data_IF_084441014259
#
_entry.id   IF_084441014259
#
_cell.length_a   1.000
_cell.length_b   1.000
_cell.length_c   1.000
_cell.angle_alpha   90.00
_cell.angle_beta   90.00
_cell.angle_gamma   90.00
#
_symmetry.space_group_name_H-M   'P 1'
#
loop_
_entity.id
_entity.type
_entity.pdbx_description
1 polymer ?
#
# COMPACT_ATOMS: atom_id res chain seq x y z
N UNK A 1 1.44 20.48 24.27
CA UNK A 1 2.66 19.58 23.96
C UNK A 1 2.11 18.44 22.54
N UNK A 2 2.51 18.85 21.60
CA UNK A 2 2.42 18.45 20.53
C UNK A 2 2.98 17.11 20.24
N UNK A 3 2.14 15.91 20.93
CA UNK A 3 2.30 14.78 20.08
C UNK A 3 2.48 14.25 19.43
N UNK A 4 4.23 14.38 18.43
CA UNK A 4 4.23 14.30 17.20
C UNK A 4 3.79 13.18 16.67
N UNK A 5 2.55 13.16 16.36
CA UNK A 5 1.94 11.74 15.81
C UNK A 5 2.75 10.98 14.74
N UNK A 6 4.07 10.61 15.12
CA UNK A 6 4.51 10.33 13.98
C UNK A 6 3.74 8.91 13.12
N UNK A 7 3.63 9.46 11.93
CA UNK A 7 2.79 8.85 11.07
C UNK A 7 3.83 8.12 9.86
N UNK A 8 3.37 6.70 9.62
CA UNK A 8 4.19 5.71 9.10
C UNK A 8 3.31 5.15 8.01
N UNK A 9 4.35 4.82 7.04
CA UNK A 9 3.63 4.17 5.36
C UNK A 9 4.42 2.34 5.70
N UNK A 10 3.35 1.92 5.76
CA UNK A 10 3.83 0.56 5.60
C UNK A 10 3.77 -0.01 3.83
N UNK A 11 4.94 -0.63 3.55
CA UNK A 11 4.90 -1.44 2.48
C UNK A 11 5.21 -2.85 2.64
N UNK A 12 3.99 -3.75 2.06
CA UNK A 12 4.57 -4.83 2.02
C UNK A 12 4.90 -4.94 0.37
N UNK A 13 5.97 -5.17 -0.10
CA UNK A 13 6.63 -5.82 -0.99
C UNK A 13 7.56 -6.96 -1.65
N UNK A 14 7.22 -7.01 -2.88
CA UNK A 14 7.93 -8.60 -3.44
C UNK A 14 6.94 -10.19 -2.95
N UNK A 15 5.76 -10.04 -2.57
CA UNK A 15 4.72 -10.93 -2.52
C UNK A 15 4.29 -11.07 -2.80
N UNK A 16 3.06 -12.00 -3.01
CA UNK A 16 1.66 -12.91 -3.99
C UNK A 16 0.35 -12.69 -3.38
N UNK A 17 -0.13 -12.57 -3.84
CA UNK A 17 -1.77 -13.01 -3.54
C UNK A 17 -1.55 -14.77 -3.08
N UNK A 18 -2.23 -14.92 -2.29
CA UNK A 18 -2.75 -16.73 -2.67
C UNK A 18 -4.43 -16.29 -1.92
N UNK A 19 -5.12 -17.13 -2.22
CA UNK A 19 -6.52 -17.56 -1.97
C UNK A 19 -7.22 -18.89 -1.62
N UNK A 20 -6.93 -19.24 -0.04
CA UNK A 20 -7.56 -20.47 0.24
C UNK A 20 -7.89 -20.32 1.96
N UNK A 21 -9.33 -20.27 1.96
CA UNK A 21 -10.67 -20.20 1.24
C UNK A 21 -10.13 -18.71 0.93
N UNK A 22 -9.76 -17.81 1.58
CA UNK A 22 -9.54 -16.03 1.80
C UNK A 22 -8.21 -15.38 1.27
N UNK A 23 -8.16 -14.28 0.53
CA UNK A 23 -7.29 -13.80 0.20
C UNK A 23 -6.04 -13.57 0.88
N UNK A 24 -5.06 -13.91 0.74
CA UNK A 24 -3.76 -13.53 2.43
C UNK A 24 -2.21 -12.92 1.03
N UNK A 25 -1.76 -12.26 1.55
CA UNK A 25 -0.31 -11.58 1.13
C UNK A 25 0.87 -12.35 1.31
N UNK A 26 1.53 -13.25 0.68
CA UNK A 26 2.42 -14.07 1.26
C UNK A 26 3.85 -13.98 0.39
N UNK A 27 4.40 -14.39 1.17
CA UNK A 27 6.08 -14.71 0.98
C UNK A 27 6.68 -13.27 0.29
N UNK A 28 5.61 -11.53 0.82
CA UNK A 28 6.58 -10.18 0.67
C UNK A 28 7.16 -9.66 1.80
N UNK A 29 7.87 -8.74 2.00
CA UNK A 29 8.60 -8.20 3.20
C UNK A 29 7.83 -6.62 3.43
N UNK A 30 8.19 -6.72 4.48
CA UNK A 30 7.31 -5.29 5.34
C UNK A 30 8.29 -4.48 5.26
N UNK A 31 8.23 -2.98 4.18
CA UNK A 31 9.57 -2.08 4.75
C UNK A 31 8.77 -0.54 5.26
N UNK A 32 9.02 0.02 6.49
CA UNK A 32 8.07 0.99 6.80
C UNK A 32 8.76 1.89 6.44
N UNK A 33 7.86 3.48 6.10
CA UNK A 33 8.81 4.54 5.70
C UNK A 33 8.28 5.34 6.65
N UNK A 34 9.11 6.79 7.18
CA UNK A 34 8.88 7.62 7.97
C UNK A 34 8.76 8.68 6.71
N UNK A 35 7.37 8.76 6.90
CA UNK A 35 7.06 10.23 5.48
C UNK A 35 5.39 10.36 5.91
N UNK A 36 5.28 11.62 5.80
CA UNK A 36 3.97 11.73 5.90
C UNK A 36 2.78 11.75 4.91
N UNK A 37 2.07 10.91 5.29
CA UNK A 37 1.02 10.24 3.96
C UNK A 37 0.03 11.10 3.15
N UNK A 38 0.13 12.13 4.17
CA UNK A 38 -1.07 13.83 3.40
C UNK A 38 0.56 14.51 1.97
N UNK A 39 1.45 13.90 2.42
CA UNK A 39 2.03 14.72 1.05
C UNK A 39 2.48 13.97 0.17
N UNK A 40 2.35 12.26 0.34
CA UNK A 40 2.60 11.34 -0.96
C UNK A 40 1.94 11.26 -2.02
N UNK A 41 2.41 11.83 -3.24
CA UNK A 41 1.68 11.12 -4.33
C UNK A 41 1.92 10.20 -4.51
N UNK A 42 1.16 9.96 -6.24
CA UNK A 42 1.35 8.53 -6.90
C UNK A 42 2.81 8.41 -7.41
N UNK A 43 3.27 9.71 -8.09
CA UNK A 43 4.71 9.32 -8.50
C UNK A 43 5.65 9.05 -7.65
N UNK A 44 5.27 9.58 -5.93
CA UNK A 44 6.24 9.61 -5.20
C UNK A 44 6.83 7.73 -5.00
N UNK A 45 4.75 7.03 -4.45
CA UNK A 45 5.33 6.27 -4.24
C UNK A 45 5.81 5.22 -5.70
N UNK A 46 5.63 5.47 -6.78
CA UNK A 46 6.18 4.95 -8.08
C UNK A 46 8.26 5.09 -7.79
N UNK A 47 7.94 6.21 -7.73
CA UNK A 47 9.83 6.61 -7.07
C UNK A 47 10.74 5.29 -6.14
N UNK A 48 9.94 5.58 -5.19
CA UNK A 48 10.15 4.99 -3.96
C UNK A 48 10.10 2.81 -3.94
N UNK A 49 8.94 2.82 -4.83
CA UNK A 49 9.04 1.29 -5.47
C UNK A 49 10.52 1.24 -6.37
N UNK A 50 10.48 2.10 -7.52
CA UNK A 50 11.40 1.90 -8.67
C UNK A 50 12.53 2.03 -8.29
N UNK A 51 12.94 3.26 -7.72
CA UNK A 51 14.04 3.41 -7.05
C UNK A 51 14.54 3.13 -5.89
N UNK A 52 13.93 3.34 -4.92
CA UNK A 52 14.41 2.91 -3.47
C UNK A 52 14.23 1.38 -3.31
N UNK A 53 13.02 0.87 -3.56
CA UNK A 53 13.54 -0.73 -3.65
C UNK A 53 14.05 -1.42 -4.38
N UNK A 54 14.10 -0.91 -5.91
CA UNK A 54 14.76 -1.71 -6.90
C UNK A 54 14.05 -2.26 -8.03
N UNK A 55 12.73 -1.98 -7.47
CA UNK A 55 11.37 -3.02 -8.52
C UNK A 55 11.58 -2.42 -9.67
N UNK A 56 12.13 -2.80 -10.84
CA UNK A 56 12.33 -2.25 -11.98
C UNK A 56 10.79 -2.28 -12.82
N UNK A 57 9.59 -3.72 -12.00
CA UNK A 57 8.65 -3.19 -12.46
C UNK A 57 7.46 -2.92 -11.32
N UNK A 58 6.77 -1.90 -11.30
CA UNK A 58 5.83 -1.79 -10.77
C UNK A 58 4.28 -1.96 -11.21
N UNK A 59 3.80 -3.44 -11.18
CA UNK A 59 2.41 -3.68 -11.82
C UNK A 59 1.30 -2.90 -10.99
N UNK A 60 1.19 -3.35 -9.84
CA UNK A 60 -0.08 -2.97 -9.28
C UNK A 60 0.18 -2.16 -8.08
N UNK A 61 0.25 -1.18 -7.35
CA UNK A 61 -0.08 -0.68 -5.73
C UNK A 61 -1.38 -0.82 -5.46
N UNK A 62 -1.72 -1.43 -4.41
CA UNK A 62 -2.86 -1.59 -3.40
C UNK A 62 -3.13 -0.92 -1.93
N UNK A 63 -3.68 -0.57 -1.70
CA UNK A 63 -4.24 -0.01 -0.16
C UNK A 63 -4.82 -1.01 0.46
N UNK A 64 -4.98 -1.40 1.39
CA UNK A 64 -5.84 -1.86 2.41
C UNK A 64 -6.64 -1.37 3.40
N UNK A 65 -7.75 -1.32 3.11
CA UNK A 65 -8.78 -0.38 3.64
C UNK A 65 -9.01 -1.35 4.81
N UNK A 66 -8.54 -0.41 5.98
CA UNK A 66 -8.79 -1.28 7.91
C UNK A 66 -9.66 -0.79 8.23
N UNK A 67 -10.65 -1.66 7.83
CA UNK A 67 -12.15 -1.84 8.24
C UNK A 67 -13.26 -2.42 8.59
N UNK A 68 -12.83 -3.78 7.25
CA UNK A 68 -13.81 -5.06 7.68
C UNK A 68 -13.49 -6.05 7.47
N UNK A 69 -14.21 -7.32 7.24
CA UNK A 69 -13.77 -8.51 7.75
C UNK A 69 -12.90 -9.49 6.39
N UNK A 70 -11.59 -9.35 6.50
CA UNK A 70 -10.71 -10.25 5.48
C UNK A 70 -9.88 -9.26 4.35
N UNK A 71 -9.33 -9.70 3.41
CA UNK A 71 -8.38 -8.61 2.66
C UNK A 71 -9.01 -8.60 1.27
N UNK A 72 -9.79 -9.72 0.73
CA UNK A 72 -10.27 -9.42 -0.14
C UNK A 72 -11.48 -8.53 -0.47
N UNK A 73 -11.84 -7.56 0.26
CA UNK A 73 -12.68 -7.09 0.15
C UNK A 73 -12.13 -5.27 0.14
N UNK A 74 -11.32 -5.62 1.09
CA UNK A 74 -10.93 -3.69 1.23
C UNK A 74 -9.25 -3.71 0.31
N UNK A 75 -8.67 -4.00 -0.62
CA UNK A 75 -8.06 -4.03 -1.36
C UNK A 75 -8.43 -3.24 -2.48
N UNK A 76 -7.84 -1.86 -2.29
CA UNK A 76 -7.93 -0.72 -3.32
C UNK A 76 -7.35 -0.64 -4.36
N UNK A 77 -6.94 -0.38 -5.48
CA UNK A 77 -5.63 0.00 -6.70
C UNK A 77 -5.14 1.23 -6.55
N UNK A 78 -4.36 1.50 -6.47
CA UNK A 78 -3.66 3.11 -6.58
C UNK A 78 -2.96 3.00 -7.68
N UNK A 79 -3.50 3.76 -8.66
CA UNK A 79 -2.91 3.99 -10.61
C UNK A 79 -2.99 5.40 -10.53
N UNK A 80 -3.15 6.36 -9.99
CA UNK A 80 -3.17 8.15 -10.08
C UNK A 80 -3.20 8.70 -8.72
N UNK A 81 -3.45 10.19 -9.02
CA UNK A 81 -3.55 11.04 -7.56
C UNK A 81 -4.61 10.67 -7.37
N UNK A 82 -5.50 10.82 -8.05
CA UNK A 82 -7.21 10.36 -7.36
C UNK A 82 -7.66 9.37 -6.90
N UNK A 83 -7.15 7.94 -7.33
CA UNK A 83 -6.93 7.00 -6.62
C UNK A 83 -6.29 7.24 -5.17
N UNK A 84 -5.06 8.12 -4.85
CA UNK A 84 -4.24 8.25 -3.78
C UNK A 84 -5.14 9.15 -3.27
N UNK A 85 -6.12 10.38 -3.21
CA UNK A 85 -6.63 11.21 -2.46
C UNK A 85 -7.97 9.97 -1.85
N UNK A 86 -8.71 9.44 -3.04
CA UNK A 86 -9.31 8.88 -2.21
C UNK A 86 -8.91 7.49 -1.28
N UNK A 87 -7.96 7.20 -1.12
CA UNK A 87 -6.88 6.42 0.43
C UNK A 87 -6.94 7.57 1.06
N UNK A 88 -6.51 8.58 1.08
CA UNK A 88 -6.23 9.89 2.17
C UNK A 88 -7.80 9.70 3.01
N UNK A 89 -8.48 10.27 2.23
CA UNK A 89 -10.17 10.56 2.55
C UNK A 89 -10.65 9.27 3.65
N UNK A 90 -10.06 7.87 2.76
CA UNK A 90 -10.49 7.19 4.44
C UNK A 90 -9.34 6.69 5.35
N UNK A 91 -7.98 7.57 5.31
CA UNK A 91 -7.47 7.42 6.45
C UNK A 91 -7.82 8.27 7.51
N UNK A 92 -8.83 9.18 7.62
CA UNK A 92 -9.17 10.12 8.67
C UNK A 92 -9.71 9.58 9.94
N UNK A 93 -9.13 8.43 9.99
CA UNK A 93 -9.27 7.59 11.14
C UNK A 93 -8.49 6.76 12.11
N UNK A 94 -7.40 6.65 11.55
CA UNK A 94 -6.26 5.91 11.44
C UNK A 94 -4.83 6.25 11.30
N UNK A 95 -4.04 5.89 12.12
CA UNK A 95 -2.78 6.23 12.28
C UNK A 95 -1.51 5.43 11.58
N UNK A 96 -1.81 5.32 10.84
CA UNK A 96 -1.15 3.77 9.45
C UNK A 96 -1.61 3.30 8.43
N UNK A 97 -1.23 3.92 7.59
CA UNK A 97 -1.17 3.04 5.74
C UNK A 97 -0.84 2.21 5.26
N UNK A 98 -1.39 1.14 5.15
CA UNK A 98 -0.83 -0.08 4.73
C UNK A 98 -1.04 -0.50 3.33
N UNK A 99 0.31 -0.50 1.98
CA UNK A 99 0.10 -0.62 0.87
C UNK A 99 0.61 -2.16 0.86
N UNK A 100 0.01 -2.81 -0.51
CA UNK A 100 0.58 -4.29 -0.88
C UNK A 100 0.82 -4.00 -2.11
N UNK A 101 2.50 -4.36 -3.01
CA UNK A 101 3.23 -4.46 -4.19
C UNK A 101 2.80 -5.65 -4.56
N UNK A 102 1.87 -6.32 -5.78
CA UNK A 102 1.97 -7.07 -5.96
C UNK A 102 2.89 -7.52 -7.59
N UNK A 103 3.81 -8.70 -7.43
CA UNK A 103 4.91 -8.24 -8.33
C UNK A 103 4.62 -9.45 -9.48
N UNK A 104 3.36 -10.00 -9.49
CA UNK A 104 3.57 -11.41 -10.69
C UNK A 104 2.16 -10.75 -11.40
N UNK A 105 2.45 -10.67 -12.77
CA UNK A 105 1.75 -10.87 -14.38
C UNK A 105 0.40 -11.82 -13.60
N UNK A 106 -0.85 -11.50 -13.23
CA UNK A 106 -2.19 -11.67 -13.24
C UNK A 106 -1.99 -12.13 -14.81
N UNK A 107 -1.93 -13.41 -14.98
CA UNK A 107 -2.46 -14.19 -16.79
C UNK A 107 -3.93 -14.54 -15.97
N UNK A 108 -5.24 -13.46 -16.47
CA UNK A 108 -6.55 -14.36 -16.35
C UNK A 108 -6.40 -15.05 -17.65
#
# INVERSE_FOLDING_TARGET
>A
MSSDEEYYIILHVGGHFIKDPYVRYVGGKVIRLKKDPDTIYYFELCKIVKIGLRFNIVMLIYFHESGTVGLQNNLRVIYDDTSTIAMLDFRSSLKRLTYMLNMRLITL
#
